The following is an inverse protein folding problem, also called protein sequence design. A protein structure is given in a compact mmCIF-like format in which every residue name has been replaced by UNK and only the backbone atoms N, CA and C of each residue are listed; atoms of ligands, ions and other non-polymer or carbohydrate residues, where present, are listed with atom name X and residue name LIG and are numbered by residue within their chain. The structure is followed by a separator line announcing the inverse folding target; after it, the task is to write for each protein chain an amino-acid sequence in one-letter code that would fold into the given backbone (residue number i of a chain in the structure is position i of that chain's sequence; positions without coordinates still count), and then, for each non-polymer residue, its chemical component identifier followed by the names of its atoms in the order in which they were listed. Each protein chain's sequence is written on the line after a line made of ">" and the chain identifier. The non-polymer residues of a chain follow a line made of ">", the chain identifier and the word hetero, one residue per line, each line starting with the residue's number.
data_IF_190973391940
#
_entry.id   IF_190973391940
#
_cell.length_a   1.000
_cell.length_b   1.000
_cell.length_c   1.000
_cell.angle_alpha   90.00
_cell.angle_beta   90.00
_cell.angle_gamma   90.00
#
_symmetry.space_group_name_H-M   'P 1'
#
loop_
_entity.id
_entity.type
_entity.pdbx_description
1 polymer ?
#
# COMPACT_ATOMS: atom_id res chain seq x y z
N UNK A 1 15.12 11.79 -9.23
CA UNK A 1 13.30 11.78 -8.44
C UNK A 1 13.88 10.44 -7.65
N UNK A 2 13.93 10.23 -6.39
CA UNK A 2 14.27 9.39 -5.62
C UNK A 2 12.58 8.34 -5.58
N UNK A 3 13.13 7.02 -5.65
CA UNK A 3 12.14 6.07 -5.03
C UNK A 3 12.41 4.66 -4.49
N UNK A 4 11.46 4.27 -3.74
CA UNK A 4 11.60 3.40 -2.93
C UNK A 4 10.84 2.09 -3.19
N UNK A 5 11.31 1.28 -3.36
CA UNK A 5 11.03 -0.44 -3.80
C UNK A 5 10.72 -0.85 -2.50
N UNK A 6 9.49 -0.75 -2.53
CA UNK A 6 8.62 -1.75 -1.04
C UNK A 6 7.72 -2.61 -1.79
N UNK A 7 8.12 -3.72 -0.71
CA UNK A 7 7.85 -5.28 -1.07
C UNK A 7 5.74 -5.26 -0.78
N UNK A 8 5.28 -5.77 -1.61
CA UNK A 8 3.53 -6.07 -0.80
C UNK A 8 3.32 -7.10 -0.39
N UNK A 9 2.44 -6.91 0.52
CA UNK A 9 2.68 -7.99 1.80
C UNK A 9 1.02 -9.12 1.36
N UNK A 10 0.66 -8.27 0.64
CA UNK A 10 -0.35 -9.52 -0.31
C UNK A 10 -0.42 -10.37 -1.49
N UNK A 11 0.83 -9.65 -2.51
CA UNK A 11 0.96 -10.44 -3.59
C UNK A 11 2.77 -10.37 -3.96
N UNK A 12 3.43 -10.29 -2.73
CA UNK A 12 4.95 -10.15 -2.75
C UNK A 12 5.58 -9.69 -3.92
N UNK A 13 4.34 -8.56 -4.54
CA UNK A 13 5.56 -7.81 -6.37
C UNK A 13 6.22 -6.72 -5.55
N UNK A 14 7.46 -6.47 -6.04
CA UNK A 14 8.02 -5.07 -5.62
C UNK A 14 7.26 -4.23 -6.44
N UNK A 15 6.79 -2.75 -5.45
CA UNK A 15 6.72 -2.00 -6.54
C UNK A 15 7.34 -0.75 -5.57
N UNK A 16 7.17 0.72 -6.63
CA UNK A 16 8.06 1.76 -6.65
C UNK A 16 7.04 3.13 -6.02
N UNK A 17 7.53 3.52 -5.03
CA UNK A 17 6.85 4.05 -3.81
C UNK A 17 7.71 5.34 -4.16
N UNK A 18 7.39 6.82 -4.88
CA UNK A 18 7.82 7.86 -4.89
C UNK A 18 7.48 8.91 -3.81
N UNK A 19 8.95 9.16 -3.76
CA UNK A 19 9.06 10.48 -2.92
C UNK A 19 8.52 11.42 -2.96
N UNK A 20 7.81 12.55 -1.63
CA UNK A 20 6.64 13.04 -1.87
C UNK A 20 4.80 12.36 -2.19
N UNK A 21 4.78 11.38 -2.00
CA UNK A 21 3.82 10.97 -2.18
C UNK A 21 3.07 10.44 -0.95
N UNK A 22 1.57 10.36 -0.37
CA UNK A 22 0.92 10.16 0.95
C UNK A 22 1.71 8.80 1.44
N UNK A 23 1.41 7.57 0.33
CA UNK A 23 2.33 6.88 0.97
C UNK A 23 4.03 7.09 1.43
N UNK A 24 4.59 7.90 0.30
CA UNK A 24 6.10 7.54 1.62
C UNK A 24 5.77 8.42 2.63
N UNK A 25 5.06 9.16 2.81
CA UNK A 25 4.34 10.18 3.94
C UNK A 25 4.69 8.58 5.37
N UNK A 26 3.41 8.43 4.71
CA UNK A 26 3.06 7.01 5.53
C UNK A 26 4.29 5.61 6.10
N UNK A 27 4.48 5.71 5.18
CA UNK A 27 6.19 4.44 5.38
C UNK A 27 7.11 5.14 6.10
N UNK A 28 7.37 5.90 5.99
CA UNK A 28 8.30 6.80 6.80
C UNK A 28 7.93 7.21 8.18
N UNK A 29 6.67 7.64 8.40
CA UNK A 29 6.21 7.91 9.96
C UNK A 29 5.43 6.79 10.32
N UNK A 30 4.83 5.86 9.95
CA UNK A 30 4.42 4.55 10.38
C UNK A 30 4.70 3.63 9.62
N UNK A 31 5.66 2.38 10.48
CA UNK A 31 6.05 0.80 10.10
C UNK A 31 4.66 0.26 10.24
N UNK A 32 3.90 0.32 9.56
CA UNK A 32 2.56 0.14 8.99
C UNK A 32 3.04 -1.35 8.45
N UNK A 33 3.23 -2.42 8.85
CA UNK A 33 3.97 -3.59 8.52
C UNK A 33 3.57 -4.32 7.48
N UNK A 34 2.20 -4.01 7.09
CA UNK A 34 0.89 -4.50 5.76
C UNK A 34 1.21 -3.04 4.68
N UNK A 35 2.40 -2.90 4.10
CA UNK A 35 2.49 -1.99 2.63
C UNK A 35 1.70 -2.69 1.39
N UNK A 36 0.65 -2.47 0.97
CA UNK A 36 0.36 -2.99 -0.15
C UNK A 36 0.36 -2.69 -1.62
N UNK A 37 0.53 -3.28 -2.59
CA UNK A 37 0.22 -2.52 -3.69
C UNK A 37 -0.85 -1.51 -4.08
N UNK A 38 -1.01 -1.17 -4.49
CA UNK A 38 -2.47 -0.30 -5.13
C UNK A 38 -3.31 -0.95 -5.82
N UNK A 39 -3.09 -2.26 -6.32
CA UNK A 39 -4.32 -3.40 -6.21
C UNK A 39 -4.79 -3.72 -5.34
N UNK A 40 -3.48 -4.49 -4.59
CA UNK A 40 -3.67 -5.03 -3.40
C UNK A 40 -4.75 -3.94 -2.19
N UNK A 41 -4.21 -2.92 -2.31
CA UNK A 41 -4.81 -1.99 -1.54
C UNK A 41 -6.08 -1.55 -1.80
N UNK A 42 -6.75 -1.54 -3.23
CA UNK A 42 -7.85 -1.44 -4.11
C UNK A 42 -8.85 -2.27 -3.65
N UNK A 43 -8.15 -3.41 -3.88
CA UNK A 43 -9.04 -5.45 -3.80
C UNK A 43 -9.56 -5.34 -2.04
N UNK A 44 -8.96 -5.29 -1.21
CA UNK A 44 -8.79 -4.70 0.44
C UNK A 44 -9.89 -3.79 0.67
N UNK A 45 -9.75 -2.77 -0.01
CA UNK A 45 -10.66 -1.40 0.44
C UNK A 45 -12.08 -1.78 -0.67
N UNK A 46 -12.12 -2.49 -1.72
CA UNK A 46 -13.20 -3.33 -1.89
C UNK A 46 -13.82 -4.05 -1.53
N UNK A 47 -13.45 -5.22 -0.49
CA UNK A 47 -13.81 -6.14 0.38
C UNK A 47 -14.36 -5.57 1.47
N UNK A 48 -13.81 -4.90 2.28
CA UNK A 48 -13.86 -4.05 3.26
C UNK A 48 -15.35 -3.12 2.98
N UNK A 49 -15.40 -2.76 2.13
CA UNK A 49 -16.83 -1.76 1.52
C UNK A 49 -17.90 -2.97 1.28
N UNK A 50 -17.64 -3.94 0.44
CA UNK A 50 -18.86 -5.01 0.28
C UNK A 50 -18.96 -6.12 1.80
N UNK A 51 -17.99 -6.12 2.66
CA UNK A 51 -18.02 -6.76 4.06
C UNK A 51 -19.15 -5.43 4.97
N UNK A 52 -18.76 -4.47 4.67
CA UNK A 52 -19.39 -2.85 5.40
C UNK A 52 -21.15 -3.24 5.36
N UNK A 53 -21.28 -3.46 3.92
CA UNK A 53 -22.66 -3.16 3.44
C UNK A 53 -23.40 -4.57 3.45
N UNK A 54 -22.50 -5.60 4.40
CA UNK A 54 -23.55 -7.01 4.36
C UNK A 54 -24.26 -7.35 6.19
#
# INVERSE_FOLDING_TARGET
>A
MFHYEVLCYSCKRKFKVYEGSLKFKQFKERRTRFFCCEDCSHKIRMDAIKNFFR
#
